data_IF_477994769182
#
_entry.id   IF_477994769182
#
_cell.length_a   1.000
_cell.length_b   1.000
_cell.length_c   1.000
_cell.angle_alpha   90.00
_cell.angle_beta   90.00
_cell.angle_gamma   90.00
#
_symmetry.space_group_name_H-M   'P 1'
#
loop_
_entity.id
_entity.type
_entity.pdbx_description
1 polymer ?
#
# COMPACT_ATOMS: atom_id res chain seq x y z
N UNK A 1 -10.92 -14.08 -4.73
CA UNK A 1 -11.55 -13.30 -4.32
C UNK A 1 -10.65 -12.30 -3.34
N UNK A 2 -10.52 -10.56 -3.73
CA UNK A 2 -9.31 -9.81 -3.52
C UNK A 2 -10.14 -9.31 -1.33
N UNK A 3 -9.72 -8.66 -0.65
CA UNK A 3 -10.01 -8.86 0.25
C UNK A 3 -10.32 -7.10 0.79
N UNK A 4 -11.54 -6.28 0.70
CA UNK A 4 -12.10 -5.10 0.72
C UNK A 4 -11.31 -4.86 1.49
N UNK A 5 -11.07 -4.65 2.87
CA UNK A 5 -9.93 -4.64 4.18
C UNK A 5 -8.65 -4.19 3.66
N UNK A 6 -8.33 -5.16 2.88
CA UNK A 6 -6.62 -5.53 2.76
C UNK A 6 -6.43 -4.13 1.67
N UNK A 7 -7.28 -3.99 0.63
CA UNK A 7 -7.16 -3.02 -0.66
C UNK A 7 -7.16 -1.70 0.50
N UNK A 8 -7.95 -1.10 1.37
CA UNK A 8 -8.53 -0.14 1.37
C UNK A 8 -6.38 0.07 2.27
N UNK A 9 -6.98 -0.86 3.69
CA UNK A 9 -5.69 -1.00 4.24
C UNK A 9 -4.57 0.12 3.28
N UNK A 10 -4.05 -0.98 1.92
CA UNK A 10 -3.09 -0.63 1.13
C UNK A 10 -3.35 1.18 0.43
N UNK A 11 -4.37 1.24 -0.01
CA UNK A 11 -4.57 2.25 -0.99
C UNK A 11 -4.46 3.66 0.66
N UNK A 12 -4.51 3.68 1.61
CA UNK A 12 -4.62 4.31 2.92
C UNK A 12 -3.01 4.50 3.39
N UNK A 13 -2.36 3.53 3.51
CA UNK A 13 -0.85 3.30 3.45
C UNK A 13 -0.09 4.79 2.68
N UNK A 14 -0.12 3.64 1.18
CA UNK A 14 0.33 4.29 0.33
C UNK A 14 0.52 5.57 -0.05
N UNK A 15 -0.88 5.98 -0.19
CA UNK A 15 -1.50 7.87 0.09
C UNK A 15 -0.92 8.37 1.04
N UNK A 16 -0.82 7.47 2.34
CA UNK A 16 0.17 8.67 3.50
C UNK A 16 1.62 8.42 3.13
N UNK A 17 2.06 7.50 2.44
CA UNK A 17 3.77 7.91 2.00
C UNK A 17 3.92 8.98 1.10
N UNK A 18 3.26 8.64 0.19
CA UNK A 18 3.22 9.78 -1.05
C UNK A 18 2.97 11.14 -0.30
N UNK A 19 2.14 11.51 0.29
CA UNK A 19 1.91 12.82 1.08
C UNK A 19 3.16 13.32 1.52
N UNK A 20 3.91 12.41 2.80
CA UNK A 20 4.89 12.69 3.53
C UNK A 20 6.06 13.00 2.86
N UNK A 21 6.23 12.28 1.73
CA UNK A 21 7.47 12.67 0.76
C UNK A 21 6.85 13.96 -0.75
N UNK A 22 6.04 14.06 -0.46
CA UNK A 22 5.78 15.48 -1.57
C UNK A 22 5.54 15.12 -3.13
N UNK A 23 5.11 13.78 -3.07
CA UNK A 23 4.42 13.04 -4.54
C UNK A 23 3.40 13.29 -5.16
N UNK A 24 2.43 13.49 -4.06
CA UNK A 24 1.32 14.25 -3.71
C UNK A 24 1.13 15.34 -2.91
N UNK A 25 0.72 16.51 -3.74
CA UNK A 25 -0.02 17.87 -2.91
C UNK A 25 -0.58 17.86 -2.07
N UNK A 26 -1.97 16.88 -1.78
CA UNK A 26 -2.88 17.49 -1.25
C UNK A 26 -3.67 15.90 -1.10
N UNK A 27 -4.07 15.40 0.60
CA UNK A 27 -4.72 14.24 0.22
C UNK A 27 -6.36 14.37 -0.23
N UNK A 28 -6.61 13.44 -0.57
CA UNK A 28 -7.99 13.51 -1.32
C UNK A 28 -8.86 13.59 0.06
N UNK A 29 -10.22 14.32 0.42
CA UNK A 29 -10.83 14.22 1.21
C UNK A 29 -11.77 12.85 1.43
N UNK A 30 -11.71 11.93 0.37
CA UNK A 30 -11.99 10.40 1.08
C UNK A 30 -11.45 9.49 1.37
N UNK A 31 -9.79 10.05 2.07
CA UNK A 31 -8.86 9.50 2.62
C UNK A 31 -9.23 9.05 4.34
N UNK A 32 -10.03 9.59 4.97
CA UNK A 32 -10.33 9.73 6.60
C UNK A 32 -11.35 8.52 6.83
N UNK A 33 -12.14 7.64 5.80
CA UNK A 33 -12.70 6.65 6.59
C UNK A 33 -12.46 5.04 5.93
N UNK A 34 -11.66 4.44 5.20
CA UNK A 34 -11.94 3.31 4.68
C UNK A 34 -11.38 1.98 5.12
N UNK A 35 -10.22 2.53 5.73
CA UNK A 35 -9.51 1.27 6.39
C UNK A 35 -9.26 1.52 8.15
N UNK A 36 -10.08 1.01 8.35
CA UNK A 36 -10.19 1.04 10.18
C UNK A 36 -8.91 0.67 10.80
N UNK A 37 -8.05 -0.37 10.05
CA UNK A 37 -7.14 -0.35 10.28
C UNK A 37 -5.32 0.25 9.87
N UNK A 38 -5.38 1.09 9.03
CA UNK A 38 -4.66 2.06 9.27
C UNK A 38 -4.48 3.29 9.91
N UNK A 39 -2.88 3.08 10.74
CA UNK A 39 -2.31 4.41 11.74
C UNK A 39 -0.98 4.86 11.01
N UNK A 40 -1.09 5.90 11.54
CA UNK A 40 -0.08 6.54 10.46
C UNK A 40 1.66 6.42 11.33
N UNK A 41 1.47 5.58 12.37
CA UNK A 41 2.56 4.72 12.86
C UNK A 41 3.32 3.89 12.45
N UNK A 42 2.18 3.18 11.65
CA UNK A 42 2.09 2.02 10.27
C UNK A 42 3.31 2.70 9.34
N UNK A 43 2.63 3.95 8.68
CA UNK A 43 3.36 5.03 7.59
C UNK A 43 4.64 5.21 7.49
N UNK A 44 4.77 5.29 9.50
CA UNK A 44 5.74 6.00 10.06
C UNK A 44 6.66 5.20 10.02
N UNK A 45 6.68 4.02 10.57
CA UNK A 45 7.36 2.76 10.67
C UNK A 45 8.14 2.05 9.06
N UNK A 46 6.95 2.04 8.07
CA UNK A 46 7.68 1.76 6.46
C UNK A 46 8.47 2.84 6.12
N UNK A 47 8.26 4.33 6.39
CA UNK A 47 9.41 5.49 6.04
C UNK A 47 10.62 5.11 6.78
N UNK A 48 10.69 4.63 8.22
CA UNK A 48 11.87 4.39 8.82
C UNK A 48 12.30 2.95 7.88
N UNK A 49 11.75 2.14 7.29
CA UNK A 49 12.42 1.04 7.26
C UNK A 49 12.91 1.21 5.66
N UNK A 50 12.27 2.47 4.58
CA UNK A 50 12.62 2.28 3.24
C UNK A 50 14.07 2.85 3.71
N UNK A 51 14.22 4.17 4.33
CA UNK A 51 15.31 4.89 4.85
C UNK A 51 16.82 3.76 5.45
N UNK A 52 16.01 3.01 6.45
CA UNK A 52 17.09 2.16 7.29
C UNK A 52 17.75 1.20 6.07
N UNK A 53 16.72 0.50 4.80
CA UNK A 53 17.80 0.07 3.74
C UNK A 53 17.60 0.10 2.56
N UNK A 54 17.76 1.67 2.29
CA UNK A 54 18.00 2.57 1.14
C UNK A 54 18.93 1.78 0.24
N UNK A 55 20.40 1.48 0.95
CA UNK A 55 21.16 1.09 -0.40
C UNK A 55 20.88 -0.55 -0.73
N UNK A 56 20.15 -1.20 0.22
CA UNK A 56 19.70 -2.38 -0.32
C UNK A 56 18.93 -2.58 -1.28
N UNK A 57 17.67 -1.68 -0.80
CA UNK A 57 16.53 -2.03 -1.46
C UNK A 57 16.80 -1.20 -2.97
N UNK A 58 18.04 -0.22 -3.10
CA UNK A 58 18.73 0.49 -4.60
C UNK A 58 18.92 -0.81 -4.85
N UNK A 59 19.93 -1.66 -4.60
CA UNK A 59 21.14 -2.38 -4.65
C UNK A 59 20.25 -4.09 -5.91
N UNK A 60 19.45 -4.16 -5.12
CA UNK A 60 18.26 -5.10 -5.29
C UNK A 60 17.37 -4.48 -6.48
N UNK A 61 16.73 -3.36 -6.73
CA UNK A 61 16.48 -3.17 -7.45
C UNK A 61 16.94 -2.59 -8.87
N UNK A 62 18.28 -2.16 -9.51
CA UNK A 62 19.01 -1.82 -9.72
C UNK A 62 19.58 -3.16 -10.53
N UNK A 63 19.75 -4.30 -9.75
CA UNK A 63 19.71 -5.68 -10.41
C UNK A 63 18.96 -6.08 -11.25
N UNK A 64 17.95 -5.81 -10.89
CA UNK A 64 16.55 -6.97 -11.09
C UNK A 64 15.54 -5.85 -12.37
N UNK A 65 15.81 -4.30 -12.41
CA UNK A 65 14.96 -3.27 -12.81
C UNK A 65 14.04 -3.46 -14.10
N UNK A 66 15.11 -3.94 -15.09
CA UNK A 66 14.73 -4.14 -16.65
C UNK A 66 13.99 -5.39 -16.39
N UNK A 67 13.92 -6.50 -15.73
CA UNK A 67 12.90 -7.89 -15.79
C UNK A 67 12.10 -7.38 -14.91
N UNK A 68 11.66 -5.86 -13.81
CA UNK A 68 10.70 -5.90 -12.66
C UNK A 68 9.77 -4.98 -13.87
N UNK A 69 10.32 -4.49 -14.79
CA UNK A 69 9.64 -3.27 -15.61
C UNK A 69 8.89 -4.19 -16.79
N UNK A 70 8.98 -5.39 -17.16
CA UNK A 70 8.22 -6.12 -18.29
C UNK A 70 6.81 -6.54 -17.91
N UNK A 71 6.62 -6.61 -16.80
CA UNK A 71 5.56 -6.89 -15.97
C UNK A 71 5.01 -6.83 -14.60
N UNK A 72 4.01 -6.96 -14.32
CA UNK A 72 3.40 -7.34 -12.76
C UNK A 72 3.84 -8.54 -12.43
N UNK A 73 3.77 -9.99 -13.42
CA UNK A 73 4.12 -10.96 -12.62
C UNK A 73 5.79 -11.05 -12.57
N UNK A 74 6.50 -10.44 -13.02
CA UNK A 74 7.90 -10.27 -12.78
C UNK A 74 8.08 -9.48 -11.73
N UNK A 75 7.19 -8.47 -11.54
CA UNK A 75 7.66 -7.35 -10.47
C UNK A 75 7.29 -8.51 -8.85
N UNK A 76 6.26 -9.47 -9.11
CA UNK A 76 5.42 -10.03 -8.02
C UNK A 76 6.37 -11.04 -7.38
N UNK A 77 7.50 -11.92 -9.01
CA UNK A 77 8.65 -12.62 -8.70
C UNK A 77 9.32 -12.07 -8.09
N UNK A 78 9.91 -10.90 -8.25
CA UNK A 78 10.97 -10.32 -7.97
C UNK A 78 10.68 -9.99 -6.47
N UNK A 79 9.84 -9.54 -5.81
CA UNK A 79 9.23 -9.24 -4.60
C UNK A 79 9.47 -10.75 -3.61
N UNK A 80 8.80 -11.57 -4.30
CA UNK A 80 8.83 -13.19 -3.56
C UNK A 80 10.92 -13.47 -3.66
N UNK A 81 11.49 -12.93 -4.37
CA UNK A 81 12.93 -13.63 -4.40
C UNK A 81 13.50 -12.74 -3.07
N UNK A 82 13.58 -11.71 -2.95
CA UNK A 82 13.58 -10.53 -2.13
C UNK A 82 13.23 -11.18 -1.06
N UNK A 83 12.04 -11.50 -0.60
CA UNK A 83 11.84 -12.00 0.39
C UNK A 83 12.29 -13.30 1.10
N UNK A 84 12.76 -14.17 0.08
CA UNK A 84 13.22 -15.18 0.16
C UNK A 84 14.34 -15.38 0.48
N UNK A 85 15.66 -14.45 -0.38
CA UNK A 85 17.22 -14.69 -0.72
C UNK A 85 17.45 -13.37 0.94
N UNK A 86 16.65 -12.15 1.17
CA UNK A 86 17.63 -11.43 1.82
C UNK A 86 17.28 -12.13 3.77
N UNK A 87 18.30 -11.50 4.26
CA UNK A 87 18.11 -11.45 6.06
C UNK A 87 16.72 -11.03 6.77
N UNK A 88 15.83 -11.34 5.59
CA UNK A 88 14.47 -11.14 5.82
C UNK A 88 13.93 -12.60 6.76
N UNK A 89 14.70 -13.88 7.18
CA UNK A 89 14.59 -14.44 8.41
C UNK A 89 14.22 -13.31 9.77
N UNK A 90 13.51 -12.49 9.39
CA UNK A 90 13.14 -11.87 10.76
C UNK A 90 11.37 -12.02 10.25
N UNK A 91 11.03 -11.84 11.67
CA UNK A 91 9.69 -11.54 12.21
C UNK A 91 8.71 -11.49 10.99
N UNK A 92 7.37 -11.45 10.98
CA UNK A 92 6.51 -11.41 9.82
C UNK A 92 6.03 -10.32 9.30
N UNK A 93 5.95 -9.40 11.13
CA UNK A 93 5.79 -8.10 11.06
C UNK A 93 6.93 -6.97 10.01
N UNK A 94 8.14 -7.58 10.39
CA UNK A 94 9.69 -6.82 9.76
C UNK A 94 9.26 -7.04 8.22
N UNK A 95 8.67 -8.40 7.92
CA UNK A 95 8.66 -8.42 6.50
C UNK A 95 7.65 -8.02 5.77
N UNK A 96 6.24 -7.54 6.38
CA UNK A 96 5.80 -6.65 6.35
C UNK A 96 5.61 -5.11 6.32
N UNK A 97 6.82 -4.69 6.35
CA UNK A 97 7.05 -2.84 6.67
C UNK A 97 8.68 -3.41 5.82
N UNK A 98 8.94 -4.56 5.51
CA UNK A 98 10.27 -4.34 4.32
C UNK A 98 9.64 -4.63 2.84
N UNK A 99 8.32 -4.99 2.72
CA UNK A 99 7.85 -5.23 1.68
C UNK A 99 7.57 -4.28 1.58
N UNK A 100 6.45 -3.26 2.21
CA UNK A 100 5.90 -1.90 2.15
C UNK A 100 7.25 -1.09 1.47
N UNK A 101 8.51 -1.38 2.09
CA UNK A 101 9.04 -0.02 1.90
C UNK A 101 9.53 -0.01 0.69
N UNK A 102 9.87 -1.56 0.44
CA UNK A 102 10.61 -2.00 -1.15
C UNK A 102 9.50 -1.24 -2.54
N UNK A 103 8.16 -1.57 -2.03
CA UNK A 103 7.43 -1.18 -3.23
C UNK A 103 7.50 0.91 -3.42
N UNK A 104 7.56 1.09 -2.07
CA UNK A 104 7.73 2.48 -1.91
C UNK A 104 9.07 2.89 -2.39
N UNK A 105 10.33 2.65 -2.10
CA UNK A 105 11.50 2.91 -2.93
C UNK A 105 11.69 2.85 -4.28
N UNK A 106 10.94 1.67 -4.83
CA UNK A 106 10.61 1.34 -6.72
C UNK A 106 9.27 2.17 -7.17
N UNK A 107 8.57 2.74 -6.23
CA UNK A 107 8.03 4.24 -6.64
C UNK A 107 8.77 5.51 -7.12
N UNK A 108 9.59 5.66 -6.21
CA UNK A 108 10.77 6.56 -6.68
C UNK A 108 11.84 6.51 -7.44
N UNK A 109 11.74 5.49 -7.88
CA UNK A 109 13.06 4.65 -8.65
C UNK A 109 12.48 5.23 -10.03
N UNK A 110 11.01 4.74 -10.24
CA UNK A 110 10.24 4.45 -11.72
C UNK A 110 10.49 6.40 -11.99
N UNK A 111 9.85 6.63 -10.82
CA UNK A 111 9.26 8.50 -11.44
C UNK A 111 10.69 9.12 -11.32
N UNK A 112 11.82 8.61 -10.77
CA UNK A 112 12.97 9.34 -11.46
C UNK A 112 13.42 8.98 -12.49
N UNK A 113 12.81 7.75 -13.22
CA UNK A 113 13.17 7.67 -14.56
C UNK A 113 11.79 8.22 -15.33
N UNK A 114 11.28 9.11 -14.83
CA UNK A 114 9.83 9.54 -15.75
C UNK A 114 8.60 8.75 -15.59
N UNK A 115 8.40 7.74 -15.19
CA UNK A 115 7.42 6.68 -15.12
C UNK A 115 6.75 7.13 -13.95
N UNK A 116 5.64 7.73 -13.90
CA UNK A 116 4.37 8.31 -12.50
C UNK A 116 3.58 7.11 -12.89
N UNK A 117 3.46 6.19 -13.87
CA UNK A 117 2.52 5.13 -13.58
C UNK A 117 2.13 4.04 -12.45
N UNK A 118 3.58 3.92 -11.99
CA UNK A 118 3.64 3.26 -11.21
C UNK A 118 3.17 3.21 -9.66
N UNK A 119 3.56 4.50 -9.37
CA UNK A 119 2.34 4.96 -8.49
C UNK A 119 0.96 4.46 -8.04
N UNK A 120 -0.14 4.32 -9.11
CA UNK A 120 -0.99 3.45 -9.58
C UNK A 120 -0.86 1.99 -8.73
N UNK A 121 0.16 1.26 -9.35
CA UNK A 121 0.16 -0.06 -9.66
C UNK A 121 0.75 -0.57 -8.25
N UNK A 122 1.43 0.34 -7.06
CA UNK A 122 2.20 -0.29 -6.28
C UNK A 122 0.51 -0.77 -4.84
N UNK A 123 0.32 0.19 -4.78
CA UNK A 123 -0.98 -0.28 -3.65
C UNK A 123 -1.43 -1.70 -3.96
N UNK A 124 -2.03 -1.75 -5.14
CA UNK A 124 -2.09 -3.09 -6.01
C UNK A 124 -1.22 -4.53 -5.84
N UNK A 125 -0.07 -4.25 -6.41
CA UNK A 125 0.94 -5.35 -5.99
C UNK A 125 1.08 -5.31 -4.96
N UNK A 126 1.26 -4.23 -3.79
CA UNK A 126 1.34 -4.77 -2.49
C UNK A 126 0.11 -5.93 -2.30
N UNK A 127 -1.37 -5.04 -2.47
CA UNK A 127 -1.83 -6.12 -1.88
C UNK A 127 -1.83 -7.44 -2.68
N UNK A 128 -1.87 -8.07 -3.59
CA UNK A 128 -1.79 -9.48 -3.95
C UNK A 128 -0.36 -9.95 -3.32
N UNK A 129 1.12 -9.21 -2.90
CA UNK A 129 1.68 -9.83 -2.20
C UNK A 129 1.14 -10.15 -1.15
N UNK A 130 0.28 -9.05 -0.35
CA UNK A 130 0.34 -9.65 1.30
C UNK A 130 -0.74 -10.64 1.21
N UNK A 131 -2.03 -10.79 0.18
CA UNK A 131 -3.18 -11.75 0.23
C UNK A 131 -1.97 -13.49 0.67
N UNK A 132 -1.37 -13.21 -1.09
CA UNK A 132 -0.68 -14.81 -1.55
C UNK A 132 0.69 -15.20 0.23
N UNK A 133 1.31 -13.99 0.40
CA UNK A 133 2.57 -14.42 0.74
C UNK A 133 2.89 -14.23 2.28
N UNK A 134 2.00 -13.33 3.19
CA UNK A 134 2.23 -12.79 4.00
C UNK A 134 1.07 -13.00 5.15
N UNK A 135 -0.12 -12.81 4.52
CA UNK A 135 -1.41 -12.58 4.69
C UNK A 135 -2.08 -13.73 6.47
N UNK A 136 -1.38 -15.39 5.83
CA UNK A 136 -1.69 -16.68 6.81
C UNK A 136 -0.85 -16.58 7.99
N UNK A 137 0.71 -16.03 7.70
CA UNK A 137 1.07 -15.80 8.94
C UNK A 137 0.85 -14.64 9.98
N UNK A 138 0.63 -13.54 8.91
CA UNK A 138 0.16 -12.35 9.53
C UNK A 138 -0.55 -12.36 10.48
N UNK A 139 -1.76 -12.94 9.87
CA UNK A 139 -2.88 -13.01 11.10
C UNK A 139 -2.58 -14.46 12.46
N UNK A 140 -2.19 -15.48 11.88
CA UNK A 140 -1.45 -16.41 13.03
C UNK A 140 -0.59 -15.96 13.88
N UNK A 141 -0.06 -14.31 13.95
CA UNK A 141 0.79 -13.64 14.62
C UNK A 141 0.04 -12.59 15.63
N UNK A 142 -1.01 -12.74 15.13
CA UNK A 142 -2.10 -11.82 16.03
C UNK A 142 -2.55 -10.50 14.83
N UNK A 143 -2.11 -10.87 13.93
CA UNK A 143 -2.63 -9.50 12.65
C UNK A 143 -2.24 -8.12 12.64
N UNK A 144 -3.15 -7.53 12.52
CA UNK A 144 -2.93 -5.40 12.69
C UNK A 144 -2.65 -5.11 14.41
N UNK A 145 -3.25 -5.52 15.38
CA UNK A 145 -3.18 -5.30 16.84
C UNK A 145 -1.89 -6.02 17.31
N UNK A 146 -1.41 -7.05 16.59
CA UNK A 146 0.27 -7.30 17.16
C UNK A 146 1.61 -6.47 16.17
N UNK A 147 1.37 -6.11 15.06
CA UNK A 147 1.70 -5.30 14.16
C UNK A 147 2.15 -3.82 14.59
N UNK A 148 1.14 -3.16 15.39
CA UNK A 148 1.03 -1.97 16.18
C UNK A 148 1.89 -1.87 17.44
N UNK A 149 1.63 -3.54 18.07
CA UNK A 149 2.51 -3.52 19.52
C UNK A 149 4.11 -3.67 18.85
N UNK A 150 4.43 -4.49 18.04
CA UNK A 150 5.56 -4.80 17.63
C UNK A 150 6.50 -3.38 16.81
N UNK A 151 5.87 -2.73 16.13
CA UNK A 151 6.33 -1.45 15.89
C UNK A 151 6.43 -0.24 17.27
N UNK A 152 6.16 -0.31 18.35
CA UNK A 152 6.12 0.48 19.35
C UNK A 152 6.91 -0.55 20.52
N UNK A 153 6.90 -1.43 20.50
CA UNK A 153 8.09 -2.68 21.25
C UNK A 153 9.37 -2.28 20.63
N UNK A 154 9.62 -1.62 19.02
CA UNK A 154 10.88 -1.62 18.44
C UNK A 154 11.41 -0.60 18.42
N UNK A 155 10.22 0.74 18.64
CA UNK A 155 10.28 1.86 18.77
C UNK A 155 10.83 2.83 17.02
N UNK A 156 9.53 2.24 15.73
CA UNK A 156 9.95 2.24 14.58
C UNK A 156 9.76 3.69 14.25
N UNK A 157 8.16 4.13 14.78
CA UNK A 157 7.67 4.84 15.00
C UNK A 157 8.36 6.27 15.31
N UNK A 158 9.14 5.77 16.49
CA UNK A 158 9.97 6.81 17.53
C UNK A 158 10.98 7.28 16.33
N UNK A 159 11.59 6.39 15.98
CA UNK A 159 13.13 6.99 15.10
C UNK A 159 12.64 7.06 13.87
N UNK A 160 11.59 7.03 13.55
CA UNK A 160 11.04 8.16 12.12
C UNK A 160 11.45 10.16 12.18
N UNK A 161 11.77 10.17 13.63
CA UNK A 161 11.80 11.79 13.52
C UNK A 161 13.07 11.59 13.18
N UNK A 162 13.90 10.97 13.34
CA UNK A 162 15.73 11.10 13.31
C UNK A 162 15.92 10.86 11.50
N UNK A 163 14.60 10.76 10.79
CA UNK A 163 14.90 10.50 9.42
C UNK A 163 14.53 11.28 8.72
N UNK A 164 12.92 11.70 9.20
CA UNK A 164 12.53 12.50 8.15
C UNK A 164 13.42 13.68 7.31
N UNK A 165 14.26 14.92 8.16
CA UNK A 165 15.05 15.34 7.62
C UNK A 165 16.08 14.55 6.10
N UNK A 166 15.97 13.11 6.25
CA UNK A 166 16.89 12.96 4.96
C UNK A 166 16.23 12.25 4.19
N UNK A 167 14.97 12.01 4.23
CA UNK A 167 13.85 11.68 3.39
C UNK A 167 13.20 12.56 2.98
N UNK A 168 12.95 13.57 3.43
CA UNK A 168 12.91 15.48 2.82
C UNK A 168 13.87 15.42 1.55
N UNK A 169 15.25 15.05 2.06
CA UNK A 169 16.51 14.96 1.16
C UNK A 169 16.65 13.99 0.13
N UNK A 170 16.02 12.93 0.09
CA UNK A 170 15.80 11.99 -0.66
C UNK A 170 15.10 12.04 -1.99
N UNK A 171 13.96 12.14 -1.29
CA UNK A 171 12.84 13.10 -2.42
C UNK A 171 13.02 14.13 -3.37
N UNK A 172 14.10 15.28 -2.70
CA UNK A 172 14.60 16.39 -3.84
C UNK A 172 15.64 16.22 -4.43
N UNK A 173 16.33 14.99 -4.35
CA UNK A 173 17.62 14.42 -5.41
C UNK A 173 16.83 14.16 -6.51
N UNK A 174 16.09 12.79 -6.14
CA UNK A 174 14.88 12.49 -7.32
C UNK A 174 14.45 13.10 -8.03
N UNK A 175 14.03 14.91 -7.39
CA UNK A 175 13.35 15.72 -8.53
C UNK A 175 14.63 16.43 -9.07
N UNK A 176 15.80 16.91 -8.71
CA UNK A 176 16.75 17.36 -9.27
C UNK A 176 17.08 16.04 -10.41
N UNK A 177 17.18 15.77 -10.24
CA UNK A 177 17.32 14.61 -12.05
C UNK A 177 16.51 14.53 -12.61
N UNK A 178 15.40 14.91 -12.71
CA UNK A 178 14.43 14.90 -13.29
C UNK A 178 14.06 16.13 -13.98
N UNK A 179 14.59 17.34 -13.29
CA UNK A 179 14.15 18.32 -13.66
C UNK A 179 15.29 19.17 -14.98
N UNK A 180 16.54 18.08 -14.74
CA UNK A 180 17.04 18.74 -15.56
C UNK A 180 17.01 18.29 -17.47
N UNK A 181 15.73 16.92 -17.32
CA UNK A 181 15.36 16.72 -18.78
C UNK A 181 13.85 17.44 -19.24
N UNK A 182 13.76 17.95 -18.20
CA UNK A 182 11.56 18.74 -18.46
C UNK A 182 12.13 20.27 -18.89
N UNK A 183 12.98 20.68 -19.25
CA UNK A 183 12.89 21.78 -20.01
C UNK A 183 12.21 21.94 -21.57
N UNK A 184 12.09 21.00 -22.14
CA UNK A 184 12.38 20.42 -23.37
C UNK A 184 10.45 19.31 -23.60
N UNK A 185 9.26 20.36 -23.09
CA UNK A 185 8.46 19.60 -23.55
C UNK A 185 7.48 19.04 -22.32
N UNK A 186 6.78 20.39 -21.81
CA UNK A 186 5.55 20.35 -20.78
C UNK A 186 4.38 20.52 -21.78
N UNK A 187 4.01 19.06 -22.27
CA UNK A 187 2.24 19.17 -22.46
C UNK A 187 1.10 19.44 -21.18
N UNK A 188 0.13 20.00 -21.12
CA UNK A 188 -0.36 20.23 -19.94
C UNK A 188 -1.29 19.41 -18.96
N UNK A 189 -1.31 19.57 -18.44
CA UNK A 189 -2.67 18.80 -17.25
C UNK A 189 -3.35 17.93 -17.47
N UNK A 190 -2.86 16.43 -18.33
CA UNK A 190 -3.55 15.55 -18.41
C UNK A 190 -3.31 14.50 -16.70
N UNK A 191 -2.60 15.29 -15.84
CA UNK A 191 -2.22 13.53 -14.87
C UNK A 191 -3.30 14.24 -13.78
N UNK A 192 -4.37 15.69 -13.80
CA UNK A 192 -5.15 15.89 -13.04
C UNK A 192 -6.76 15.16 -13.46
N UNK A 193 -6.85 15.16 -14.56
CA UNK A 193 -8.33 14.29 -15.12
C UNK A 193 -7.84 12.89 -14.80
N UNK A 194 -6.45 12.44 -14.92
CA UNK A 194 -6.83 10.57 -14.84
C UNK A 194 -7.09 10.69 -13.53
N UNK A 195 -6.43 10.77 -12.19
CA UNK A 195 -7.05 10.71 -11.03
C UNK A 195 -8.63 11.10 -11.00
N UNK A 196 -9.34 11.87 -11.21
CA UNK A 196 -10.90 12.42 -11.30
C UNK A 196 -11.50 11.12 -12.28
N UNK A 197 -10.32 10.34 -12.99
CA UNK A 197 -11.66 9.62 -13.95
C UNK A 197 -11.74 8.27 -13.40
N UNK A 198 -10.21 7.57 -12.45
CA UNK A 198 -10.02 6.21 -11.49
C UNK A 198 -11.06 6.85 -10.91
N UNK A 199 -10.66 8.06 -9.59
CA UNK A 199 -11.61 8.40 -8.43
C UNK A 199 -13.12 7.74 -9.04
N UNK A 200 -14.07 8.11 -9.72
CA UNK A 200 -15.09 8.15 -10.48
C UNK A 200 -15.20 6.51 -10.30
N UNK A 201 -14.38 5.66 -11.77
CA UNK A 201 -14.51 4.42 -11.38
C UNK A 201 -14.31 3.57 -10.36
N UNK A 202 -13.88 4.13 -9.23
CA UNK A 202 -13.87 3.62 -8.04
C UNK A 202 -14.99 4.02 -7.24
N UNK A 203 -15.27 5.11 -7.56
CA UNK A 203 -16.89 5.23 -6.51
C UNK A 203 -18.18 4.63 -7.33
N UNK A 204 -17.68 4.75 -8.26
CA UNK A 204 -19.03 3.60 -9.44
C UNK A 204 -19.12 2.30 -9.07
N UNK A 205 -17.96 1.59 -8.69
CA UNK A 205 -17.98 0.23 -8.39
C UNK A 205 -18.09 0.28 -7.29
N UNK A 206 -18.42 1.22 -6.28
CA UNK A 206 -18.82 1.21 -4.83
C UNK A 206 -20.39 1.67 -4.80
N UNK A 207 -20.97 2.60 -5.73
CA UNK A 207 -22.08 2.93 -6.22
C UNK A 207 -23.51 1.17 -5.97
N UNK A 208 -22.41 0.67 -7.06
CA UNK A 208 -23.10 -0.79 -7.27
C UNK A 208 -23.24 -1.69 -6.58
N UNK A 209 -22.89 -1.99 -5.07
CA UNK A 209 -23.03 -2.76 -3.94
C UNK A 209 -23.26 -2.62 -2.96
N UNK A 210 -24.82 -1.56 -3.31
CA UNK A 210 -25.66 -1.00 -2.46
C UNK A 210 -26.98 -1.89 -2.79
N UNK A 211 -27.26 -3.07 -1.87
CA UNK A 211 -28.48 -3.03 -1.38
C UNK A 211 -29.48 -4.48 -2.21
N UNK A 212 -29.34 -5.68 -2.20
CA UNK A 212 -30.50 -6.66 -2.02
C UNK A 212 -30.36 -7.21 -0.88
N UNK A 213 -31.16 -6.25 0.13
CA UNK A 213 -31.59 -7.01 0.87
C UNK A 213 -33.51 -7.34 0.97
N UNK A 214 -33.15 -8.53 0.52
CA UNK A 214 -35.22 -8.69 0.19
C UNK A 214 -35.39 -9.02 1.62
N UNK A 215 -36.51 -8.33 1.70
CA UNK A 215 -37.39 -8.57 3.22
C UNK A 215 -38.31 -9.98 3.47
N UNK A 216 -37.90 -10.50 4.44
CA UNK A 216 -38.97 -11.88 4.49
C UNK A 216 -40.19 -10.59 4.87
N UNK A 217 -41.30 -11.37 4.56
CA UNK A 217 -42.55 -10.87 5.33
C UNK A 217 -43.11 -11.21 6.64
N UNK A 218 -43.03 -11.44 7.58
CA UNK A 218 -43.70 -11.94 8.48
C UNK A 218 -45.30 -12.39 8.48
N UNK A 219 -45.71 -13.72 8.34
CA UNK A 219 -47.06 -13.79 8.60
C UNK A 219 -47.36 -15.14 9.65
N UNK A 220 -48.52 -14.57 10.69
CA UNK A 220 -48.41 -15.15 11.92
C UNK A 220 -49.48 -15.97 11.78
N UNK A 221 -49.28 -16.96 12.93
CA UNK A 221 -50.48 -17.27 13.91
C UNK A 221 -50.94 -19.37 13.50
N UNK A 222 -51.21 -19.99 14.24
CA UNK A 222 -51.64 -20.46 14.83
C UNK A 222 -51.48 -22.28 15.69
N UNK A 223 -51.38 -22.11 17.25
CA UNK A 223 -51.51 -22.94 17.76
C UNK A 223 -52.82 -24.05 17.83
N UNK A 224 -52.29 -25.15 17.80
CA UNK A 224 -53.29 -25.90 17.79
C UNK A 224 -52.40 -26.96 18.60
N UNK A 225 -53.44 -27.76 20.19
CA UNK A 225 -53.42 -28.64 20.99
C UNK A 225 -53.52 -30.18 20.27
N UNK A 226 -52.45 -31.42 20.74
CA UNK A 226 -53.09 -32.33 21.07
C UNK A 226 -52.16 -33.84 20.56
N UNK A 227 -51.67 -34.32 21.85
CA UNK A 227 -51.62 -35.21 22.51
C UNK A 227 -51.53 -36.95 21.48
N UNK A 228 -51.29 -37.67 22.27
CA UNK A 228 -50.75 -38.99 22.73
C UNK A 228 -50.41 -39.80 21.46
N UNK A 229 -49.59 -40.72 20.97
CA UNK A 229 -48.66 -41.61 21.64
C UNK A 229 -47.54 -41.97 21.57
#
# INVERSE_FOLDING_TARGET
MENLKTRLFADDLFLYLFYQTKLIKKLPSSHRSAGNEFKEEIGKAVLYFAHSYHDLHKEFLNSFLEDIMKSKENFIRYLKLYCSGHKCNQHIFDKFLNVSSLLYEMVLLCRSQGDNGFIFFAPMCWVEFFEFELRKEFYLKGGWSALRNHIKLKGYDSKYENVVPKINHMAITHRESSDEDDQKNIPGDENASEFKLLSKKNEQIYSHEKFSSESDPGDSIKRTKHNIF
#
